data_IF_903156284346
#
_entry.id   IF_903156284346
#
_cell.length_a   1.000
_cell.length_b   1.000
_cell.length_c   1.000
_cell.angle_alpha   90.00
_cell.angle_beta   90.00
_cell.angle_gamma   90.00
#
_symmetry.space_group_name_H-M   'P 1'
#
loop_
_entity.id
_entity.type
_entity.pdbx_description
1 polymer ?
#
# COMPACT_ATOMS: atom_id res chain seq x y z
N UNK A 1 -1.70 -21.31 -2.32
CA UNK A 1 -1.53 -21.85 -0.80
C UNK A 1 -2.58 -21.05 0.02
N UNK A 2 -3.13 -21.58 1.02
CA UNK A 2 -4.33 -20.78 1.23
C UNK A 2 -3.97 -20.10 3.04
N UNK A 3 -3.94 -19.15 2.90
CA UNK A 3 -3.89 -18.67 4.14
C UNK A 3 -2.25 -17.52 4.27
N UNK A 4 -1.68 -17.25 3.41
CA UNK A 4 -0.41 -16.70 3.44
C UNK A 4 -0.97 -14.66 4.41
N UNK A 5 -0.22 -14.70 5.49
CA UNK A 5 -0.46 -13.24 5.83
C UNK A 5 0.92 -12.70 5.40
N UNK A 6 0.50 -11.71 4.40
CA UNK A 6 1.16 -10.32 4.24
C UNK A 6 1.55 -9.38 4.75
N UNK A 7 2.79 -9.50 5.49
CA UNK A 7 3.03 -8.31 6.71
C UNK A 7 4.05 -7.20 5.70
N UNK A 8 4.04 -5.97 5.90
CA UNK A 8 5.22 -4.99 5.75
C UNK A 8 5.67 -3.95 6.81
N UNK A 9 7.03 -4.16 6.80
CA UNK A 9 8.40 -3.41 7.20
C UNK A 9 8.49 -2.22 6.61
N UNK A 10 8.41 -0.54 7.38
CA UNK A 10 9.18 0.33 6.77
C UNK A 10 10.65 0.10 6.16
N UNK A 11 11.37 -0.92 6.77
CA UNK A 11 12.29 -0.99 6.54
C UNK A 11 12.79 -2.07 5.49
N UNK A 12 11.79 -2.63 4.76
CA UNK A 12 11.85 -3.62 3.49
C UNK A 12 12.44 -2.96 2.78
N UNK A 13 13.18 -3.49 1.60
CA UNK A 13 13.82 -2.58 -0.12
C UNK A 13 12.76 -2.41 -0.44
N UNK A 14 12.96 -0.89 -1.29
CA UNK A 14 12.00 -0.26 -1.73
C UNK A 14 10.36 0.06 -1.34
N UNK A 15 10.12 -0.19 -0.11
CA UNK A 15 9.29 0.39 0.20
C UNK A 15 8.77 1.87 0.25
N UNK A 16 7.49 2.20 -0.76
CA UNK A 16 7.73 4.08 -0.88
C UNK A 16 7.54 4.35 0.98
N UNK A 17 8.57 5.36 1.06
CA UNK A 17 8.37 6.16 2.68
C UNK A 17 7.14 7.19 2.37
N UNK A 18 6.75 7.62 3.57
CA UNK A 18 6.24 8.61 3.93
C UNK A 18 7.00 9.87 4.37
N UNK A 19 6.70 10.67 3.50
CA UNK A 19 7.42 11.93 3.36
C UNK A 19 6.39 13.27 3.71
N UNK A 20 7.21 14.00 3.89
CA UNK A 20 6.85 15.66 3.37
C UNK A 20 6.34 16.39 2.01
N UNK A 21 5.63 14.96 1.45
CA UNK A 21 4.94 15.57 0.22
C UNK A 21 3.57 14.61 0.06
N UNK A 22 2.37 15.20 -0.14
CA UNK A 22 1.37 14.81 -1.01
C UNK A 22 1.37 13.89 -1.94
N UNK A 23 0.47 13.10 -1.67
CA UNK A 23 0.32 12.22 -2.43
C UNK A 23 1.65 10.93 -1.77
N UNK A 24 2.03 10.63 -0.96
CA UNK A 24 3.03 9.81 -0.23
C UNK A 24 2.22 8.67 0.12
N UNK A 25 0.99 8.78 0.69
CA UNK A 25 0.31 8.21 1.45
C UNK A 25 -0.85 7.27 -0.30
N UNK A 26 -0.58 7.99 -1.35
CA UNK A 26 -1.32 7.10 -2.06
C UNK A 26 -0.51 5.81 -2.73
N UNK A 27 1.28 6.76 -2.79
CA UNK A 27 2.35 6.25 -3.27
C UNK A 27 2.53 4.38 -2.26
N UNK A 28 2.23 5.13 -1.18
CA UNK A 28 2.57 3.64 -0.33
C UNK A 28 1.14 2.84 -0.44
N UNK A 29 0.41 3.22 -0.34
CA UNK A 29 -0.99 2.33 -0.88
C UNK A 29 -1.36 2.01 -1.97
N UNK A 30 -0.78 2.60 -3.16
CA UNK A 30 -0.49 1.84 -4.55
C UNK A 30 0.59 0.39 -4.79
N UNK A 31 1.33 0.79 -4.16
CA UNK A 31 2.72 -0.45 -3.53
C UNK A 31 2.38 -1.19 -3.30
N UNK A 32 1.48 -1.28 -1.60
CA UNK A 32 1.01 -2.61 -0.93
C UNK A 32 0.27 -3.22 -1.21
N UNK A 33 -0.95 -2.56 -1.59
CA UNK A 33 -2.32 -2.57 -2.26
C UNK A 33 -2.41 -3.81 -3.59
N UNK A 34 -2.03 -3.20 -4.50
CA UNK A 34 -2.22 -3.55 -5.77
C UNK A 34 -0.77 -3.47 -6.62
N UNK A 35 0.01 -3.17 -6.30
CA UNK A 35 1.32 -3.37 -7.76
C UNK A 35 2.43 -4.04 -6.77
N UNK A 36 2.79 -3.68 -5.69
CA UNK A 36 3.77 -4.72 -4.98
C UNK A 36 4.90 -3.88 -4.92
N UNK A 37 5.83 -4.05 -4.38
CA UNK A 37 7.21 -3.52 -4.91
C UNK A 37 8.54 -4.10 -4.42
N UNK A 38 9.78 -4.04 -4.61
CA UNK A 38 10.87 -4.41 -5.01
C UNK A 38 10.97 -5.56 -6.07
N UNK A 39 10.56 -4.93 -7.61
CA UNK A 39 10.82 -5.58 -7.88
C UNK A 39 12.22 -6.14 -8.92
N UNK A 40 12.33 -7.53 -8.71
CA UNK A 40 14.26 -8.14 -9.04
C UNK A 40 13.76 -9.23 -10.45
N UNK A 41 14.48 -9.10 -11.18
CA UNK A 41 14.38 -10.51 -11.95
C UNK A 41 14.77 -11.45 -11.52
N UNK A 42 13.75 -12.94 -11.94
CA UNK A 42 14.36 -14.08 -11.59
C UNK A 42 15.26 -14.40 -12.37
N UNK A 43 16.42 -15.25 -12.06
CA UNK A 43 17.32 -15.55 -13.08
C UNK A 43 17.08 -16.91 -13.02
N UNK A 44 17.01 -18.03 -12.15
CA UNK A 44 16.59 -19.34 -11.80
C UNK A 44 15.97 -19.40 -10.90
N UNK A 45 14.94 -20.38 -11.05
CA UNK A 45 14.13 -21.29 -10.11
C UNK A 45 15.11 -23.02 -10.01
N UNK A 46 15.27 -23.56 -8.86
CA UNK A 46 15.52 -24.98 -8.62
C UNK A 46 14.86 -25.51 -7.52
N UNK A 47 14.49 -26.90 -7.56
CA UNK A 47 14.01 -28.09 -6.59
C UNK A 47 15.36 -29.03 -6.30
N UNK A 48 15.82 -29.36 -5.20
CA UNK A 48 16.25 -30.32 -5.10
C UNK A 48 16.11 -31.99 -5.50
N UNK A 49 14.58 -32.41 -5.68
CA UNK A 49 14.32 -33.24 -6.22
C UNK A 49 12.59 -32.94 -6.70
N UNK A 50 12.45 -33.58 -7.84
CA UNK A 50 11.11 -33.02 -8.73
C UNK A 50 9.61 -32.90 -7.60
N UNK A 51 9.81 -33.79 -6.35
CA UNK A 51 9.36 -33.80 -5.79
C UNK A 51 9.33 -33.40 -4.05
N UNK A 52 10.67 -32.06 -4.50
CA UNK A 52 10.59 -31.60 -3.23
C UNK A 52 9.53 -30.38 -2.83
N UNK A 53 9.04 -29.78 -1.43
CA UNK A 53 8.13 -28.90 -1.34
C UNK A 53 8.79 -27.78 -1.16
N UNK A 54 10.31 -27.49 -1.13
CA UNK A 54 10.55 -25.99 -1.20
C UNK A 54 11.84 -25.71 -2.33
N UNK A 55 12.08 -24.69 -2.75
CA UNK A 55 12.53 -23.87 -4.08
C UNK A 55 13.79 -23.12 -3.80
N UNK A 56 14.70 -23.35 -4.51
CA UNK A 56 15.36 -22.14 -4.20
C UNK A 56 15.51 -21.56 -5.94
N UNK A 57 15.04 -20.07 -5.39
CA UNK A 57 14.68 -18.68 -6.26
C UNK A 57 16.00 -17.86 -6.47
N UNK A 58 16.85 -17.88 -7.22
CA UNK A 58 18.15 -16.88 -7.46
C UNK A 58 17.37 -15.61 -8.22
N UNK A 59 18.20 -14.44 -7.84
CA UNK A 59 17.94 -13.30 -7.81
C UNK A 59 18.79 -12.15 -8.08
N UNK A 60 20.31 -12.68 -7.79
CA UNK A 60 21.43 -12.06 -7.92
C UNK A 60 21.30 -11.75 -6.44
N UNK A 61 22.79 -10.72 -6.74
CA UNK A 61 22.94 -9.77 -5.10
C UNK A 61 22.11 -9.10 -5.22
N UNK A 62 21.77 -8.98 -3.59
CA UNK A 62 21.38 -7.29 -3.16
C UNK A 62 20.03 -7.32 -3.22
N UNK A 63 19.16 -8.26 -3.43
CA UNK A 63 17.68 -8.69 -3.84
C UNK A 63 17.18 -8.12 -2.77
N UNK A 64 17.51 -8.16 -1.00
CA UNK A 64 16.90 -6.97 -0.39
C UNK A 64 15.44 -7.86 0.26
N UNK A 65 15.35 -9.26 0.02
CA UNK A 65 14.16 -9.74 0.84
C UNK A 65 14.57 -10.42 1.69
N UNK A 66 13.25 -10.52 3.15
CA UNK A 66 13.74 -10.81 4.24
C UNK A 66 12.66 -12.18 4.65
N UNK A 67 13.03 -13.22 5.70
CA UNK A 67 12.61 -14.06 6.09
C UNK A 67 11.10 -13.80 6.28
N UNK A 68 10.16 -14.78 5.91
CA UNK A 68 8.72 -14.56 6.40
C UNK A 68 8.28 -13.82 5.88
N UNK A 69 8.78 -13.44 4.90
CA UNK A 69 7.70 -12.28 3.94
C UNK A 69 7.12 -12.78 2.71
N UNK A 70 6.37 -12.17 1.96
CA UNK A 70 5.76 -13.06 1.07
C UNK A 70 5.63 -12.19 -0.14
N UNK A 71 6.34 -13.05 -1.12
CA UNK A 71 6.79 -12.33 -2.54
C UNK A 71 6.24 -13.15 -3.75
N UNK A 72 5.44 -12.09 -4.86
CA UNK A 72 4.88 -12.74 -5.94
C UNK A 72 5.85 -13.14 -6.84
N UNK A 73 6.10 -14.30 -7.86
CA UNK A 73 6.49 -13.97 -9.06
C UNK A 73 5.54 -13.99 -9.97
N UNK A 74 5.56 -13.19 -10.96
CA UNK A 74 5.05 -13.03 -12.17
C UNK A 74 5.32 -12.71 -13.82
N UNK A 75 5.13 -12.89 -14.69
CA UNK A 75 5.74 -13.43 -15.75
C UNK A 75 6.15 -15.03 -16.54
N UNK A 76 6.20 -15.92 -15.32
CA UNK A 76 6.60 -17.18 -15.63
C UNK A 76 6.58 -17.99 -16.63
N UNK A 77 7.00 -18.40 -18.11
CA UNK A 77 6.15 -19.40 -18.77
C UNK A 77 5.75 -20.68 -18.30
N UNK A 78 6.91 -21.24 -16.83
CA UNK A 78 6.92 -22.43 -16.36
C UNK A 78 6.07 -22.67 -15.07
N UNK A 79 4.93 -22.33 -14.98
CA UNK A 79 3.85 -22.22 -14.13
C UNK A 79 4.29 -21.97 -12.22
N UNK A 80 5.40 -21.00 -12.57
CA UNK A 80 5.56 -20.21 -11.30
C UNK A 80 5.11 -19.39 -10.79
N UNK A 81 4.15 -18.77 -11.85
CA UNK A 81 3.52 -17.49 -11.00
C UNK A 81 2.09 -17.49 -9.97
N UNK A 82 2.55 -17.10 -8.96
CA UNK A 82 1.34 -17.21 -7.71
C UNK A 82 2.58 -16.45 -6.54
N UNK A 83 1.84 -16.58 -5.57
CA UNK A 83 2.31 -16.07 -4.20
C UNK A 83 3.15 -16.64 -3.64
N UNK A 84 4.47 -16.90 -2.95
CA UNK A 84 5.25 -17.67 -1.81
C UNK A 84 5.97 -17.04 -0.60
N UNK A 85 5.95 -17.83 0.10
CA UNK A 85 6.80 -17.39 1.98
C UNK A 85 8.19 -17.99 1.75
N UNK A 86 8.86 -16.99 1.93
CA UNK A 86 9.96 -16.76 2.11
C UNK A 86 10.53 -17.73 3.40
N UNK A 87 10.97 -18.69 3.43
CA UNK A 87 11.58 -19.73 4.09
C UNK A 87 12.96 -19.18 4.66
N UNK A 88 13.84 -18.65 4.07
CA UNK A 88 15.12 -17.90 4.47
C UNK A 88 15.49 -17.33 3.52
N UNK A 89 16.39 -16.32 3.71
CA UNK A 89 16.78 -15.67 2.39
C UNK A 89 18.22 -15.01 2.74
N UNK A 90 19.08 -15.47 1.48
CA UNK A 90 20.58 -15.02 1.80
C UNK A 90 21.17 -13.94 0.81
N UNK A 91 22.34 -13.70 0.63
CA UNK A 91 22.79 -12.73 -0.21
C UNK A 91 22.24 -12.84 -1.70
N UNK A 92 22.35 -13.77 -2.17
CA UNK A 92 21.59 -14.03 -3.80
C UNK A 92 20.70 -14.83 -4.63
N UNK A 93 19.99 -15.50 -3.19
CA UNK A 93 18.25 -16.00 -3.65
C UNK A 93 17.81 -16.20 -1.97
N UNK A 94 17.13 -16.83 -2.29
CA UNK A 94 15.90 -16.95 -1.58
C UNK A 94 15.18 -18.62 -1.21
N UNK A 95 15.04 -19.20 -0.48
CA UNK A 95 14.53 -20.65 -0.44
C UNK A 95 12.73 -20.08 -0.22
N UNK A 96 11.65 -20.57 -0.92
CA UNK A 96 10.57 -20.69 -0.84
C UNK A 96 9.54 -21.96 -0.46
N UNK A 97 8.92 -22.59 -0.14
CA UNK A 97 7.81 -23.26 0.01
C UNK A 97 7.05 -23.25 -1.65
N UNK A 98 6.88 -24.80 -2.13
CA UNK A 98 6.40 -25.08 -3.34
C UNK A 98 5.60 -25.90 -3.04
N UNK A 99 4.86 -26.45 -4.33
CA UNK A 99 3.78 -27.48 -4.29
C UNK A 99 5.09 -28.28 -5.14
N UNK A 100 4.71 -29.95 -4.97
CA UNK A 100 5.40 -31.38 -5.14
C UNK A 100 5.29 -31.35 -6.71
N UNK A 101 4.31 -30.73 -7.20
CA UNK A 101 4.18 -30.82 -8.60
C UNK A 101 4.48 -30.00 -9.69
N UNK A 102 4.92 -28.69 -8.69
CA UNK A 102 5.77 -27.52 -9.46
C UNK A 102 7.00 -27.95 -10.32
N UNK A 103 7.42 -26.99 -11.44
CA UNK A 103 8.15 -27.76 -12.16
C UNK A 103 9.79 -27.48 -11.66
N UNK A 104 10.74 -28.33 -11.76
CA UNK A 104 11.95 -28.30 -10.87
C UNK A 104 13.02 -27.35 -11.41
N UNK A 105 12.51 -26.64 -12.42
CA UNK A 105 13.40 -25.43 -13.31
C UNK A 105 12.56 -24.73 -13.81
N UNK A 106 13.66 -23.17 -13.45
CA UNK A 106 12.61 -22.13 -14.37
C UNK A 106 13.84 -21.35 -14.63
N UNK A 107 13.88 -20.65 -15.73
CA UNK A 107 14.75 -19.82 -16.33
C UNK A 107 14.06 -18.09 -16.99
N UNK A 108 14.58 -17.26 -16.32
CA UNK A 108 15.16 -16.13 -17.34
C UNK A 108 13.61 -15.01 -17.76
N UNK A 109 12.94 -15.32 -17.06
CA UNK A 109 11.95 -14.39 -17.79
C UNK A 109 11.12 -13.59 -16.53
N UNK A 110 10.85 -14.04 -15.51
CA UNK A 110 9.86 -13.67 -14.21
C UNK A 110 10.04 -12.76 -13.58
N UNK A 111 9.46 -12.15 -12.75
CA UNK A 111 10.11 -11.49 -11.90
C UNK A 111 9.36 -11.56 -10.32
N UNK A 112 10.30 -11.12 -9.41
CA UNK A 112 10.06 -11.55 -8.32
C UNK A 112 10.14 -10.03 -7.71
N UNK A 113 8.54 -9.65 -6.47
CA UNK A 113 8.45 -8.53 -5.57
C UNK A 113 7.59 -9.02 -4.73
N UNK A 114 7.74 -7.95 -3.46
CA UNK A 114 6.77 -8.17 -2.67
C UNK A 114 5.64 -8.58 -3.10
N UNK A 115 4.73 -9.43 -2.33
CA UNK A 115 3.55 -9.59 -2.56
C UNK A 115 2.31 -8.35 -2.01
N UNK A 116 1.78 -7.56 -3.12
CA UNK A 116 0.57 -6.75 -3.16
C UNK A 116 -0.90 -7.65 -2.13
N UNK A 117 -1.34 -6.49 -1.48
CA UNK A 117 -2.92 -6.98 -0.87
C UNK A 117 -3.72 -7.70 -1.79
N UNK A 118 -4.07 -7.83 -2.62
CA UNK A 118 -4.45 -8.10 -3.64
C UNK A 118 -5.76 -6.90 -3.80
N UNK A 119 -5.49 -5.60 -4.19
CA UNK A 119 -6.61 -4.23 -4.31
C UNK A 119 -6.37 -4.58 -5.69
N UNK A 120 -7.48 -3.84 -6.00
CA UNK A 120 -7.45 -3.01 -7.87
C UNK A 120 -7.70 -1.95 -7.46
N UNK A 121 -7.16 -0.68 -8.67
CA UNK A 121 -7.69 0.48 -8.50
C UNK A 121 -8.99 0.56 -8.96
N UNK A 122 -10.31 1.25 -8.56
CA UNK A 122 -11.35 1.10 -9.29
C UNK A 122 -11.52 2.66 -10.09
N UNK A 123 -11.07 3.34 -9.26
CA UNK A 123 -11.00 4.94 -9.47
C UNK A 123 -10.03 5.97 -9.40
N UNK A 124 -9.68 6.70 -10.42
CA UNK A 124 -8.48 7.60 -9.50
C UNK A 124 -8.38 9.04 -10.24
N UNK A 125 -7.42 10.09 -9.49
CA UNK A 125 -7.02 10.89 -10.59
C UNK A 125 -5.59 10.78 -11.15
N UNK A 126 -5.81 11.27 -12.56
CA UNK A 126 -4.73 11.40 -13.31
C UNK A 126 -2.72 11.76 -12.49
N UNK A 127 -2.16 10.26 -12.55
CA UNK A 127 -0.88 10.96 -12.32
C UNK A 127 -0.39 11.96 -11.98
N UNK A 128 0.02 12.96 -13.11
CA UNK A 128 0.06 14.46 -13.05
C UNK A 128 -1.07 16.01 -12.02
N UNK A 129 -1.97 15.05 -11.28
CA UNK A 129 -2.56 15.99 -10.69
C UNK A 129 -2.07 16.70 -9.30
N UNK A 130 -2.23 17.80 -8.78
CA UNK A 130 -2.07 18.23 -7.29
C UNK A 130 -2.95 17.42 -6.61
N UNK A 131 -3.78 17.24 -6.92
CA UNK A 131 -5.30 16.92 -6.03
C UNK A 131 -5.70 15.32 -6.21
N UNK A 132 -4.64 14.18 -5.80
CA UNK A 132 -4.35 13.08 -5.64
C UNK A 132 -5.20 12.35 -5.23
N UNK A 133 -6.62 11.35 -5.34
CA UNK A 133 -7.38 10.53 -4.81
C UNK A 133 -7.21 9.23 -5.37
N UNK A 134 -6.71 8.46 -5.22
CA UNK A 134 -7.39 6.24 -5.00
C UNK A 134 -8.78 5.78 -4.56
N UNK A 135 -9.06 5.46 -5.12
CA UNK A 135 -10.42 4.32 -4.69
C UNK A 135 -9.74 2.56 -4.95
N UNK A 136 -9.53 2.23 -3.76
CA UNK A 136 -9.05 0.79 -3.71
C UNK A 136 -10.30 -0.45 -3.41
N UNK A 137 -10.33 -1.53 -4.37
CA UNK A 137 -11.38 -2.24 -3.85
C UNK A 137 -10.82 -3.76 -3.82
N UNK A 138 -11.17 -4.70 -2.63
CA UNK A 138 -10.50 -5.80 -2.92
C UNK A 138 -11.01 -6.87 -3.75
N UNK A 139 -9.73 -7.38 -4.40
CA UNK A 139 -10.24 -8.24 -5.67
C UNK A 139 -10.37 -9.62 -5.65
N UNK A 140 -10.72 -9.99 -3.87
CA UNK A 140 -11.01 -11.38 -3.21
C UNK A 140 -13.04 -11.69 -3.98
N UNK A 141 -13.17 -12.86 -4.58
CA UNK A 141 -14.72 -12.84 -4.72
C UNK A 141 -15.06 -12.91 -3.33
N UNK A 142 -15.33 -13.10 -2.24
CA UNK A 142 -15.66 -13.00 -1.18
C UNK A 142 -16.08 -11.39 -0.35
N UNK A 143 -15.30 -11.24 -0.52
CA UNK A 143 -15.03 -9.60 -0.33
C UNK A 143 -16.82 -8.70 -0.61
N UNK A 144 -16.83 -7.84 -0.11
CA UNK A 144 -18.61 -7.12 0.00
C UNK A 144 -18.20 -6.28 -1.00
N UNK A 145 -16.76 -5.94 -1.53
CA UNK A 145 -16.86 -4.89 -2.49
C UNK A 145 -17.12 -3.33 -2.07
N UNK A 146 -16.48 -3.30 -0.83
CA UNK A 146 -16.29 -1.69 -0.66
C UNK A 146 -15.27 -1.30 -0.90
N UNK A 147 -15.34 0.17 -0.95
CA UNK A 147 -14.53 0.94 -1.87
C UNK A 147 -13.49 1.99 -0.60
N UNK A 148 -12.22 1.55 -0.43
CA UNK A 148 -11.50 2.19 0.27
C UNK A 148 -10.98 3.42 -0.23
N UNK A 149 -11.57 4.78 -0.24
CA UNK A 149 -11.23 6.11 -0.69
C UNK A 149 -10.41 7.06 -0.06
N UNK A 150 -9.05 7.30 -0.51
CA UNK A 150 -8.19 7.98 -0.24
C UNK A 150 -7.89 9.13 -0.81
N UNK A 151 -7.94 10.25 -0.41
CA UNK A 151 -7.90 11.83 -1.09
C UNK A 151 -6.52 11.99 -0.25
N UNK A 152 -5.18 12.43 -0.66
CA UNK A 152 -4.04 12.76 -0.53
C UNK A 152 -3.13 13.84 -0.87
N UNK A 153 -4.58 15.04 -0.28
CA UNK A 153 -3.60 16.39 -0.97
C UNK A 153 -4.33 17.66 -0.08
N UNK A 154 -3.64 18.82 0.00
CA UNK A 154 -4.54 20.08 0.63
C UNK A 154 -5.38 20.54 0.17
N UNK A 155 -6.74 20.79 0.54
CA UNK A 155 -7.16 21.53 0.13
C UNK A 155 -7.14 22.78 -0.08
N UNK A 156 -7.60 23.48 -1.24
CA UNK A 156 -7.57 24.85 -1.62
C UNK A 156 -8.42 25.67 -0.30
N UNK A 157 -7.37 26.49 0.12
CA UNK A 157 -7.32 27.86 1.17
C UNK A 157 -7.09 27.19 2.39
N UNK A 158 -6.45 25.96 2.48
CA UNK A 158 -5.49 25.77 4.11
C UNK A 158 -4.00 25.60 3.48
N UNK A 159 -3.30 25.59 4.41
CA UNK A 159 -1.96 25.87 4.91
C UNK A 159 -1.60 24.43 4.29
N UNK A 160 -1.14 25.06 3.55
CA UNK A 160 -0.43 24.13 2.48
C UNK A 160 1.12 23.06 3.34
N UNK A 161 1.63 24.51 4.11
CA UNK A 161 2.80 23.94 4.59
C UNK A 161 2.50 22.46 6.26
N UNK A 162 1.13 23.00 6.37
CA UNK A 162 1.08 22.05 7.50
C UNK A 162 1.13 20.85 7.52
N UNK A 163 0.41 20.29 8.26
CA UNK A 163 0.44 18.58 8.74
C UNK A 163 0.57 17.66 6.95
N UNK A 164 0.73 16.46 7.06
CA UNK A 164 0.62 15.78 5.99
C UNK A 164 -0.25 14.38 6.46
N UNK A 165 -1.20 13.99 5.62
CA UNK A 165 -2.62 13.48 5.84
C UNK A 165 -3.27 12.53 5.09
N UNK A 166 -3.90 12.20 4.78
CA UNK A 166 -4.72 11.65 3.71
C UNK A 166 -5.96 11.28 4.57
N UNK A 167 -7.14 11.60 4.04
CA UNK A 167 -9.01 11.84 3.98
C UNK A 167 -8.70 10.34 3.61
N UNK A 168 -9.64 9.84 4.85
CA UNK A 168 -9.56 8.31 4.54
C UNK A 168 -11.43 8.30 4.54
N UNK A 169 -12.43 6.68 4.11
CA UNK A 169 -13.31 6.82 4.56
C UNK A 169 -13.68 5.14 3.58
N UNK A 170 -14.79 5.00 3.94
CA UNK A 170 -15.18 3.69 2.64
C UNK A 170 -16.60 3.91 2.65
N UNK A 171 -16.67 3.57 1.09
CA UNK A 171 -17.99 3.77 -0.03
C UNK A 171 -18.25 2.45 -0.74
N UNK A 172 -20.20 2.32 -0.77
CA UNK A 172 -19.94 1.20 -1.05
C UNK A 172 -20.75 1.24 -2.49
N UNK A 173 -20.07 2.76 -3.64
CA UNK A 173 -20.22 2.63 -4.88
C UNK A 173 -20.09 4.27 -5.29
N UNK A 174 -19.32 4.07 -6.61
CA UNK A 174 -18.37 5.35 -7.02
C UNK A 174 -18.99 5.25 -8.43
N UNK A 175 -19.47 6.18 -9.27
CA UNK A 175 -19.19 6.29 -10.77
C UNK A 175 -18.15 6.78 -11.71
N UNK A 176 -17.64 7.50 -10.79
CA UNK A 176 -16.08 8.30 -10.96
C UNK A 176 -15.56 8.43 -9.71
N UNK A 177 -13.96 8.72 -9.71
CA UNK A 177 -13.49 9.58 -8.34
C UNK A 177 -13.86 10.69 -7.82
N UNK A 178 -14.90 11.50 -8.31
CA UNK A 178 -15.33 12.70 -7.45
C UNK A 178 -16.73 12.07 -6.95
N UNK A 179 -17.72 11.36 -8.09
CA UNK A 179 -19.07 10.86 -7.40
C UNK A 179 -19.06 9.85 -7.08
N UNK A 180 -19.66 9.77 -5.44
CA UNK A 180 -20.25 8.37 -4.51
C UNK A 180 -21.37 8.66 -4.89
N UNK A 181 -21.99 7.17 -5.55
CA UNK A 181 -23.10 7.11 -5.61
C UNK A 181 -23.51 6.00 -4.53
N UNK A 182 -23.04 5.18 -3.75
CA UNK A 182 -23.22 4.58 -2.09
C UNK A 182 -23.49 5.50 -1.06
N UNK A 183 -23.18 4.52 -0.05
CA UNK A 183 -23.16 5.00 1.85
C UNK A 183 -21.71 5.05 1.71
N UNK A 184 -21.70 6.17 2.46
CA UNK A 184 -19.95 6.50 3.01
C UNK A 184 -20.36 6.25 4.40
N UNK A 185 -18.72 6.16 5.06
CA UNK A 185 -18.59 6.20 6.20
C UNK A 185 -17.17 6.92 6.17
N UNK A 186 -16.96 8.22 7.17
CA UNK A 186 -17.61 8.32 7.90
C UNK A 186 -18.96 9.47 7.33
N UNK A 187 -19.96 9.29 8.11
CA UNK A 187 -21.38 9.86 7.44
C UNK A 187 -22.22 10.75 8.46
N UNK A 188 -22.74 11.77 8.26
CA UNK A 188 -23.69 12.52 8.72
C UNK A 188 -24.41 13.47 7.68
N UNK A 189 -26.01 12.72 8.28
CA UNK A 189 -26.87 13.22 6.95
C UNK A 189 -27.15 14.45 7.13
N UNK A 190 -26.50 15.37 7.84
CA UNK A 190 -26.64 17.37 7.85
C UNK A 190 -25.93 17.70 7.11
N UNK A 191 -24.30 16.99 6.66
CA UNK A 191 -23.66 17.04 6.28
C UNK A 191 -22.72 16.06 5.50
N UNK A 192 -23.30 15.62 4.40
CA UNK A 192 -22.89 14.23 3.81
C UNK A 192 -21.30 14.75 3.19
N UNK A 193 -20.61 15.50 3.20
CA UNK A 193 -19.36 16.26 2.23
C UNK A 193 -18.29 16.39 3.18
N UNK A 194 -18.99 16.22 4.64
CA UNK A 194 -18.06 17.09 5.52
C UNK A 194 -16.49 15.99 5.96
N UNK A 195 -16.49 15.02 5.45
CA UNK A 195 -15.17 14.19 5.52
C UNK A 195 -14.06 14.27 4.20
N UNK A 196 -15.02 15.00 2.93
CA UNK A 196 -14.24 15.16 1.75
C UNK A 196 -13.69 17.09 1.56
N UNK A 197 -14.36 17.06 2.50
CA UNK A 197 -13.98 19.24 2.59
C UNK A 197 -13.60 19.58 3.12
N UNK A 198 -13.46 20.97 2.78
CA UNK A 198 -12.55 21.63 3.72
C UNK A 198 -13.48 22.86 4.59
N UNK A 199 -14.07 22.64 5.17
CA UNK A 199 -14.78 23.90 6.41
C UNK A 199 -14.11 24.93 6.87
N UNK A 200 -12.86 25.67 6.65
CA UNK A 200 -12.45 26.79 6.97
C UNK A 200 -11.64 26.51 7.84
N UNK A 201 -11.56 25.88 8.88
CA UNK A 201 -11.08 25.28 9.89
C UNK A 201 -10.27 23.67 10.28
N UNK A 202 -10.75 22.70 9.45
CA UNK A 202 -10.30 21.54 9.76
C UNK A 202 -10.60 20.57 8.14
N UNK A 203 -9.66 19.68 7.88
CA UNK A 203 -9.76 18.89 6.84
C UNK A 203 -10.47 17.79 7.13
N UNK A 204 -11.97 17.64 6.12
CA UNK A 204 -12.31 15.82 6.82
C UNK A 204 -12.27 16.14 7.93
N UNK A 205 -13.00 14.53 8.51
CA UNK A 205 -13.43 14.19 10.41
C UNK A 205 -12.25 13.25 10.33
N UNK A 206 -12.37 11.51 8.97
CA UNK A 206 -11.67 11.34 9.92
C UNK A 206 -10.31 10.94 8.58
N UNK A 207 -8.82 11.28 9.35
CA UNK A 207 -7.70 10.77 8.48
C UNK A 207 -7.23 10.45 9.25
N UNK A 208 -5.78 9.59 8.05
CA UNK A 208 -4.48 9.26 8.55
C UNK A 208 -3.40 10.13 8.30
N UNK A 209 -2.64 10.73 9.59
CA UNK A 209 -1.70 11.41 9.25
C UNK A 209 -0.27 10.66 9.47
N UNK A 210 0.36 10.97 8.45
CA UNK A 210 1.60 10.79 8.18
C UNK A 210 2.59 11.64 8.29
N UNK A 211 2.40 12.87 8.52
CA UNK A 211 3.65 14.01 9.37
C UNK A 211 2.57 15.26 10.55
N UNK A 212 3.00 14.92 11.24
CA UNK A 212 2.40 15.82 12.77
C UNK A 212 3.62 17.00 12.98
N UNK A 213 3.29 17.92 14.05
CA UNK A 213 4.50 18.85 14.08
C UNK A 213 4.43 18.78 15.72
N UNK A 214 3.54 18.23 16.07
CA UNK A 214 3.31 18.13 17.59
C UNK A 214 2.96 16.77 18.36
N UNK A 215 3.83 16.59 19.56
CA UNK A 215 4.44 15.10 19.66
C UNK A 215 3.31 15.19 20.68
N UNK A 216 1.93 15.28 20.72
CA UNK A 216 0.62 14.93 21.60
C UNK A 216 0.22 13.53 20.99
N UNK A 217 0.32 12.45 21.73
CA UNK A 217 -0.03 11.20 21.86
C UNK A 217 -1.56 11.12 21.70
N UNK A 218 -2.27 12.06 21.12
CA UNK A 218 -3.52 12.07 21.45
C UNK A 218 -4.31 13.07 20.10
N UNK A 219 -4.80 12.16 19.42
CA UNK A 219 -5.72 13.31 18.03
C UNK A 219 -6.29 14.53 18.09
N UNK A 220 -6.82 14.61 19.71
CA UNK A 220 -7.13 15.66 20.56
C UNK A 220 -6.24 17.23 20.14
N UNK A 221 -4.54 16.82 19.94
CA UNK A 221 -3.86 18.23 19.41
C UNK A 221 -2.64 18.13 17.81
N UNK A 222 -3.31 17.84 17.07
CA UNK A 222 -2.67 17.73 15.53
C UNK A 222 -3.53 19.08 15.32
N UNK A 223 -2.99 20.33 15.01
CA UNK A 223 -3.54 20.83 14.17
C UNK A 223 -3.07 21.12 12.55
N UNK A 224 -3.64 20.77 11.81
CA UNK A 224 -3.96 20.92 10.37
C UNK A 224 -3.38 21.49 9.66
N UNK A 225 -3.99 23.21 9.77
CA UNK A 225 -4.27 24.23 9.46
C UNK A 225 -2.99 25.31 9.88
N UNK A 226 -1.50 24.68 10.51
CA UNK A 226 -0.97 25.69 11.21
C UNK A 226 0.50 25.47 10.29
N UNK A 227 1.10 26.39 9.86
CA UNK A 227 2.51 26.25 9.66
C UNK A 227 3.15 26.43 10.74
N UNK A 228 4.75 25.77 10.44
CA UNK A 228 5.71 25.71 11.76
C UNK A 228 6.87 26.36 10.91
N UNK A 229 7.50 27.29 11.89
CA UNK A 229 8.93 27.83 10.92
C UNK A 229 10.24 27.11 11.51
N UNK A 230 10.16 26.30 12.00
CA UNK A 230 11.16 25.59 12.34
C UNK A 230 11.52 24.13 12.47
N UNK A 231 12.22 23.49 11.60
CA UNK A 231 12.66 22.20 11.01
C UNK A 231 12.37 21.48 12.82
N UNK A 232 11.40 20.87 13.00
CA UNK A 232 11.67 19.60 14.67
C UNK A 232 11.30 18.43 13.65
N UNK A 233 11.85 17.22 14.43
CA UNK A 233 11.29 15.92 14.41
C UNK A 233 10.15 15.20 14.05
N UNK A 234 9.60 14.96 12.90
CA UNK A 234 8.34 14.36 12.44
C UNK A 234 7.90 13.03 12.89
N UNK A 235 6.96 12.24 13.58
CA UNK A 235 5.96 11.07 13.65
C UNK A 235 5.52 10.69 12.46
N UNK A 236 5.95 9.65 11.75
CA UNK A 236 5.18 9.02 11.05
C UNK A 236 4.21 7.63 11.92
N UNK A 237 3.08 8.69 12.57
CA UNK A 237 2.20 7.45 13.37
C UNK A 237 0.61 7.54 12.34
N UNK A 238 0.50 6.27 12.10
CA UNK A 238 -1.33 6.57 11.79
C UNK A 238 -1.61 6.28 12.49
N UNK A 239 -2.35 7.55 13.23
CA UNK A 239 -3.27 7.89 14.07
C UNK A 239 -5.08 8.32 13.11
N UNK A 240 -5.83 7.42 13.62
CA UNK A 240 -7.12 7.46 13.31
C UNK A 240 -7.81 8.61 13.98
N UNK A 241 -8.01 9.75 13.59
CA UNK A 241 -8.71 10.53 14.48
C UNK A 241 -10.35 10.11 13.76
N UNK A 242 -11.26 10.54 14.57
CA UNK A 242 -12.66 10.60 14.52
C UNK A 242 -13.15 11.56 14.89
#
# INVERSE_FOLDING_TARGET
MAGLVKHYQNTMKSIPQLSNAWGSMINLLDAVLVNGFNHVPVISVSKSTPTAITATIHLGSGHGFIDRQVVRIAGSTNGWDGDYRVLSANSTSILVECLPEQPSVSNGTATCFTAPLDFEIVHQTPTESTTPKRAYRSTDPESLGLILLVHDFCSPGAEAAGAKFAKVGVVSGMTDINNITGVQMPHDPAKPNSNWEWDGAYHGWAKWYYRTTNHGSSAATITDNTQITTPVNSQFLLVGGG
#
